data_IF_543503934846
#
_entry.id   IF_543503934846
#
_cell.length_a   1.000
_cell.length_b   1.000
_cell.length_c   1.000
_cell.angle_alpha   90.00
_cell.angle_beta   90.00
_cell.angle_gamma   90.00
#
_symmetry.space_group_name_H-M   'P 1'
#
loop_
_entity.id
_entity.type
_entity.pdbx_description
1 polymer ?
#
# COMPACT_ATOMS: atom_id res chain seq x y z
N UNK A 1 -16.87 -12.82 -19.86
CA UNK A 1 -17.38 -11.63 -20.48
C UNK A 1 -18.54 -11.26 -19.81
N UNK A 2 -19.66 -11.93 -19.08
CA UNK A 2 -20.45 -11.02 -18.55
C UNK A 2 -20.01 -10.84 -17.31
N UNK A 3 -18.98 -11.12 -15.91
CA UNK A 3 -18.53 -11.13 -14.98
C UNK A 3 -17.64 -9.77 -15.01
N UNK A 4 -16.58 -9.50 -16.43
CA UNK A 4 -15.99 -8.48 -16.57
C UNK A 4 -16.64 -6.95 -16.77
N UNK A 5 -18.28 -6.94 -17.65
CA UNK A 5 -19.18 -6.22 -18.10
C UNK A 5 -20.18 -5.90 -16.35
N UNK A 6 -20.34 -7.09 -15.72
CA UNK A 6 -20.45 -6.54 -14.53
C UNK A 6 -19.80 -5.49 -14.01
N UNK A 7 -18.60 -6.09 -13.56
CA UNK A 7 -17.53 -5.18 -12.77
C UNK A 7 -17.29 -3.94 -12.69
N UNK A 8 -17.38 -4.03 -14.29
CA UNK A 8 -17.14 -2.34 -15.29
C UNK A 8 -18.41 -1.59 -14.93
N UNK A 9 -19.45 -1.76 -15.25
CA UNK A 9 -20.21 -1.00 -14.60
C UNK A 9 -20.83 -0.57 -13.23
N UNK A 10 -20.59 -1.43 -12.17
CA UNK A 10 -20.25 -1.44 -10.72
C UNK A 10 -18.98 -0.18 -10.31
N UNK A 11 -18.09 -1.03 -11.06
CA UNK A 11 -17.21 0.60 -10.59
C UNK A 11 -17.38 1.82 -11.77
N UNK A 12 -18.11 1.93 -12.58
CA UNK A 12 -18.47 3.30 -13.02
C UNK A 12 -19.91 3.72 -11.99
N UNK A 13 -20.53 2.74 -11.46
CA UNK A 13 -21.50 3.08 -10.73
C UNK A 13 -20.65 3.81 -9.48
N UNK A 14 -19.41 3.24 -8.52
CA UNK A 14 -18.80 4.03 -7.73
C UNK A 14 -18.69 5.46 -7.82
N UNK A 15 -17.40 5.56 -9.60
CA UNK A 15 -16.71 6.65 -9.37
C UNK A 15 -18.24 7.93 -9.90
N UNK A 16 -19.41 7.21 -10.17
CA UNK A 16 -20.05 8.76 -10.69
C UNK A 16 -20.90 9.19 -9.14
N UNK A 17 -20.58 8.46 -7.63
CA UNK A 17 -20.68 8.60 -6.60
C UNK A 17 -19.79 9.44 -6.32
N UNK A 18 -18.86 8.85 -6.36
CA UNK A 18 -17.24 8.93 -5.23
C UNK A 18 -16.86 10.61 -5.36
N UNK A 19 -16.96 11.01 -4.36
CA UNK A 19 -15.89 12.38 -3.70
C UNK A 19 -14.48 12.01 -3.79
N UNK A 20 -13.82 11.65 -4.85
CA UNK A 20 -11.90 11.47 -4.61
C UNK A 20 -11.37 12.36 -4.50
N UNK A 21 -10.45 13.01 -3.80
CA UNK A 21 -9.69 13.56 -3.12
C UNK A 21 -8.89 13.86 -4.03
N UNK A 22 -8.21 15.47 -4.54
CA UNK A 22 -7.00 15.01 -5.42
C UNK A 22 -5.50 15.08 -4.52
N UNK A 23 -4.76 14.34 -5.21
CA UNK A 23 -3.08 14.38 -4.15
C UNK A 23 -2.73 16.26 -4.55
N UNK A 24 -1.80 16.33 -3.72
CA UNK A 24 -0.97 17.22 -3.47
C UNK A 24 -0.58 18.01 -4.69
N UNK A 25 -0.88 19.23 -5.27
CA UNK A 25 0.04 19.03 -6.10
C UNK A 25 -0.42 18.59 -7.91
N UNK A 26 -1.76 17.68 -7.92
CA UNK A 26 -1.69 17.23 -8.87
C UNK A 26 -1.62 17.45 -10.35
N UNK A 27 -1.66 19.11 -10.56
CA UNK A 27 -1.86 19.57 -11.79
C UNK A 27 0.07 19.16 -12.36
N UNK A 28 0.92 18.78 -11.31
CA UNK A 28 1.74 18.58 -11.82
C UNK A 28 2.82 17.18 -11.58
N UNK A 29 1.45 16.32 -11.66
CA UNK A 29 1.93 15.01 -11.53
C UNK A 29 1.05 14.04 -12.69
N UNK A 30 1.89 13.08 -12.89
CA UNK A 30 1.54 12.28 -13.92
C UNK A 30 0.53 11.17 -13.52
N UNK A 31 -0.63 10.89 -14.31
CA UNK A 31 -1.75 9.57 -13.94
C UNK A 31 -1.45 8.87 -14.68
N UNK A 32 -1.74 7.76 -14.02
CA UNK A 32 -1.71 6.18 -14.83
C UNK A 32 -2.76 5.54 -14.87
N UNK A 33 -3.63 5.10 -16.06
CA UNK A 33 -4.93 3.89 -15.84
C UNK A 33 -4.97 2.81 -16.47
N UNK A 34 -5.13 1.78 -15.42
CA UNK A 34 -5.42 0.65 -16.18
C UNK A 34 -6.69 -0.15 -16.50
N UNK A 35 -7.11 -0.61 -17.49
CA UNK A 35 -8.25 -0.18 -18.59
C UNK A 35 -8.72 -2.02 -17.58
N UNK A 36 -10.18 -1.99 -17.65
CA UNK A 36 -10.60 -4.06 -17.56
C UNK A 36 -9.75 -4.49 -18.39
N UNK A 37 -9.50 -4.39 -19.72
CA UNK A 37 -9.00 -4.87 -21.05
C UNK A 37 -7.50 -5.10 -20.16
N UNK A 38 -7.11 -4.60 -20.06
CA UNK A 38 -5.10 -5.20 -19.27
C UNK A 38 -5.82 -6.33 -18.62
N UNK A 39 -6.40 -6.74 -18.07
CA UNK A 39 -6.48 -8.31 -17.55
C UNK A 39 -7.19 -9.65 -18.54
N UNK A 40 -5.86 -10.77 -18.46
CA UNK A 40 -4.69 -10.37 -17.43
C UNK A 40 -3.28 -9.73 -17.95
N UNK A 41 -3.32 -9.40 -18.86
CA UNK A 41 -1.51 -9.09 -19.58
C UNK A 41 -1.42 -7.90 -18.67
N UNK A 42 -1.90 -6.82 -18.39
CA UNK A 42 -1.60 -5.95 -17.16
C UNK A 42 -0.87 -5.13 -18.15
N UNK A 43 -1.57 -4.52 -18.20
CA UNK A 43 -0.74 -2.66 -19.03
C UNK A 43 -1.04 -1.27 -19.02
N UNK A 44 -0.42 -0.75 -18.57
CA UNK A 44 -0.88 0.72 -18.19
C UNK A 44 -1.08 2.08 -19.53
N UNK A 45 -2.46 2.20 -19.56
CA UNK A 45 -2.13 3.79 -20.33
C UNK A 45 -1.43 4.77 -19.11
N UNK A 46 -0.63 6.24 -19.66
CA UNK A 46 0.64 6.77 -19.08
C UNK A 46 0.99 8.04 -19.70
N UNK A 47 1.15 8.53 -19.23
CA UNK A 47 1.95 10.37 -19.66
C UNK A 47 0.99 10.87 -19.56
N UNK A 48 -0.66 10.48 -18.83
CA UNK A 48 -1.65 11.69 -18.47
C UNK A 48 -1.25 12.58 -17.30
N UNK A 49 -1.87 13.73 -17.67
CA UNK A 49 -2.13 15.12 -16.26
C UNK A 49 -3.63 15.91 -17.04
N UNK A 50 -3.96 16.66 -15.60
CA UNK A 50 -4.90 17.15 -15.57
C UNK A 50 -4.60 18.77 -14.93
N UNK A 51 -6.05 19.57 -15.68
CA UNK A 51 -5.65 20.60 -14.81
C UNK A 51 -6.82 21.02 -14.11
N UNK A 52 -7.95 20.32 -13.98
CA UNK A 52 -8.95 20.27 -12.98
C UNK A 52 -9.67 19.03 -12.61
N UNK A 53 -10.21 19.15 -11.42
CA UNK A 53 -10.69 17.49 -11.10
C UNK A 53 -11.73 17.45 -11.44
N UNK A 54 -12.48 18.11 -12.63
CA UNK A 54 -13.67 17.92 -13.15
C UNK A 54 -13.26 17.17 -14.95
N UNK A 55 -12.10 17.57 -15.13
CA UNK A 55 -11.18 17.02 -16.51
C UNK A 55 -10.76 15.65 -16.07
N UNK A 56 -10.44 15.23 -14.99
CA UNK A 56 -10.29 13.96 -13.96
C UNK A 56 -11.24 13.09 -14.01
N UNK A 57 -12.55 13.50 -13.36
CA UNK A 57 -13.77 13.10 -13.32
C UNK A 57 -14.83 12.07 -14.55
N UNK A 58 -14.27 13.60 -15.51
CA UNK A 58 -14.72 13.14 -16.48
C UNK A 58 -13.92 11.71 -17.38
N UNK A 59 -12.41 12.25 -17.46
CA UNK A 59 -11.98 11.12 -18.19
C UNK A 59 -12.24 9.70 -17.41
N UNK A 60 -12.43 9.69 -16.33
CA UNK A 60 -12.59 8.12 -15.37
C UNK A 60 -14.00 7.93 -15.49
N UNK A 61 -14.98 8.38 -15.89
CA UNK A 61 -15.85 8.45 -16.14
C UNK A 61 -16.62 7.75 -17.39
N UNK A 62 -15.68 8.22 -18.18
CA UNK A 62 -15.87 8.09 -19.87
C UNK A 62 -15.22 6.63 -20.29
N UNK A 63 -13.64 6.51 -19.43
CA UNK A 63 -12.70 5.40 -19.38
C UNK A 63 -12.12 4.69 -18.09
N UNK A 64 -13.64 4.03 -17.35
CA UNK A 64 -13.97 3.29 -16.60
C UNK A 64 -12.62 2.21 -15.99
N UNK A 65 -11.59 2.63 -14.75
CA UNK A 65 -10.22 2.29 -14.60
C UNK A 65 -10.62 1.52 -13.82
N UNK A 66 -10.08 0.08 -13.79
CA UNK A 66 -9.87 -0.83 -12.93
C UNK A 66 -9.00 -0.51 -11.70
N UNK A 67 -7.84 0.26 -12.36
CA UNK A 67 -7.03 0.99 -11.42
C UNK A 67 -6.31 1.77 -11.94
N UNK A 68 -6.33 3.52 -10.99
CA UNK A 68 -5.68 4.63 -11.16
C UNK A 68 -4.60 4.79 -10.09
N UNK A 69 -3.62 5.29 -11.02
CA UNK A 69 -2.02 5.58 -10.18
C UNK A 69 -1.96 7.26 -10.63
N UNK A 70 -1.04 7.67 -9.34
CA UNK A 70 -0.58 8.57 -10.23
C UNK A 70 0.60 8.78 -9.45
N UNK A 71 1.92 9.87 -10.19
CA UNK A 71 3.17 9.80 -9.68
C UNK A 71 3.61 10.20 -8.52
N UNK A 72 4.56 9.42 -7.17
CA UNK A 72 5.27 9.67 -6.88
C UNK A 72 5.83 11.46 -6.51
N UNK A 73 6.67 11.78 -7.96
CA UNK A 73 7.18 12.60 -8.54
C UNK A 73 5.96 13.48 -9.22
N UNK A 74 6.92 14.78 -8.73
CA UNK A 74 5.95 16.21 -9.29
C UNK A 74 7.11 16.50 -10.81
N UNK A 75 6.37 17.06 -11.72
CA UNK A 75 6.87 17.18 -13.14
C UNK A 75 6.57 18.77 -13.78
N UNK A 76 7.57 19.41 -13.85
CA UNK A 76 7.14 20.60 -14.78
C UNK A 76 6.24 20.14 -15.61
N UNK A 77 6.30 19.12 -16.60
CA UNK A 77 5.39 18.63 -17.63
C UNK A 77 5.00 17.42 -17.76
N UNK A 78 4.05 16.80 -16.76
CA UNK A 78 3.66 15.72 -16.57
C UNK A 78 3.35 14.96 -17.45
N UNK A 79 2.65 15.13 -18.63
CA UNK A 79 1.92 14.52 -19.62
C UNK A 79 2.95 14.09 -20.66
N UNK A 80 4.26 14.70 -20.67
CA UNK A 80 5.43 14.27 -21.60
C UNK A 80 5.42 12.66 -21.50
N UNK A 81 5.79 11.90 -23.04
CA UNK A 81 6.51 10.72 -22.98
C UNK A 81 7.97 10.76 -22.30
N UNK A 82 8.51 11.48 -22.75
CA UNK A 82 10.20 11.36 -22.47
C UNK A 82 10.13 11.54 -21.39
N UNK A 83 11.22 11.07 -20.62
CA UNK A 83 11.32 11.60 -18.63
C UNK A 83 12.18 12.64 -18.90
N UNK A 84 13.27 12.64 -19.72
CA UNK A 84 14.17 14.02 -20.28
C UNK A 84 13.44 15.48 -20.44
N UNK A 85 11.78 15.17 -21.00
CA UNK A 85 11.19 16.63 -21.45
C UNK A 85 10.60 16.82 -19.88
N UNK A 86 9.87 16.17 -19.29
CA UNK A 86 9.09 16.13 -18.25
C UNK A 86 9.89 17.05 -16.96
N UNK A 87 10.98 17.31 -16.97
CA UNK A 87 11.43 18.25 -15.79
C UNK A 87 11.10 18.19 -14.31
N UNK A 88 11.84 16.79 -13.80
CA UNK A 88 11.16 16.49 -12.31
C UNK A 88 12.16 17.04 -11.45
N UNK A 89 10.73 17.69 -10.58
CA UNK A 89 10.73 18.82 -9.46
C UNK A 89 11.14 18.27 -8.18
N UNK A 90 11.32 16.96 -7.71
CA UNK A 90 11.14 16.45 -6.57
C UNK A 90 9.94 15.08 -6.25
N UNK A 91 10.02 14.37 -5.34
CA UNK A 91 9.17 13.14 -5.21
C UNK A 91 8.96 12.83 -3.65
N UNK A 92 7.34 12.31 -3.40
CA UNK A 92 6.91 12.07 -2.23
C UNK A 92 8.06 10.58 -2.18
N UNK A 93 8.63 10.19 -0.56
CA UNK A 93 8.88 9.49 0.02
C UNK A 93 7.58 8.35 0.49
N UNK A 94 7.82 7.36 -0.30
CA UNK A 94 6.87 6.18 -0.60
C UNK A 94 7.29 5.04 -0.18
N UNK A 95 7.19 4.38 0.99
CA UNK A 95 6.83 3.38 1.69
C UNK A 95 5.76 2.28 1.41
N UNK A 96 6.18 0.63 0.46
CA UNK A 96 5.05 -0.28 0.04
C UNK A 96 5.81 -1.25 1.48
N UNK A 97 4.53 -1.82 1.99
CA UNK A 97 4.56 -3.04 2.54
C UNK A 97 3.60 -3.73 2.36
N UNK A 98 4.17 -4.62 1.26
CA UNK A 98 3.38 -5.61 0.80
C UNK A 98 3.43 -7.05 1.38
N UNK A 99 2.40 -7.72 1.49
CA UNK A 99 2.48 -9.05 2.26
C UNK A 99 3.65 -10.42 1.78
N UNK A 100 3.85 -9.67 0.41
CA UNK A 100 4.44 -11.18 -0.26
C UNK A 100 6.66 -10.38 -0.18
N UNK A 101 6.30 -9.16 0.40
CA UNK A 101 7.77 -9.00 1.42
C UNK A 101 7.68 -9.41 3.21
N UNK A 102 6.50 -9.60 3.44
CA UNK A 102 6.65 -9.87 4.92
C UNK A 102 7.27 -11.53 4.99
N UNK A 103 8.07 -11.76 6.52
CA UNK A 103 8.46 -12.74 6.72
C UNK A 103 7.63 -13.82 6.74
N UNK A 104 6.26 -13.70 7.21
CA UNK A 104 5.43 -14.49 7.16
C UNK A 104 4.93 -14.72 5.86
N UNK A 105 4.90 -15.93 5.24
CA UNK A 105 4.25 -16.31 4.05
C UNK A 105 2.93 -17.30 4.53
N UNK A 106 2.01 -16.40 4.32
CA UNK A 106 0.65 -17.34 4.45
C UNK A 106 -0.30 -16.85 3.09
N UNK A 107 -1.45 -17.71 2.89
CA UNK A 107 -2.49 -17.89 2.09
C UNK A 107 -3.73 -17.38 2.80
N UNK A 108 -3.63 -17.07 4.02
CA UNK A 108 -4.35 -15.56 4.74
C UNK A 108 -5.12 -14.51 4.14
N UNK A 109 -5.56 -13.91 3.71
CA UNK A 109 -5.39 -12.02 3.44
C UNK A 109 -5.35 -11.43 4.62
N UNK A 110 -6.27 -12.45 6.02
CA UNK A 110 -6.56 -11.45 6.85
C UNK A 110 -5.14 -11.63 7.80
N UNK A 111 -4.63 -12.71 8.06
CA UNK A 111 -3.35 -12.53 8.43
C UNK A 111 -1.96 -11.86 7.86
N UNK A 112 -2.08 -11.57 6.63
CA UNK A 112 -0.89 -11.14 5.88
C UNK A 112 -1.50 -9.74 6.14
N UNK A 113 -2.59 -8.95 6.31
CA UNK A 113 -2.90 -7.59 6.66
C UNK A 113 -2.43 -7.34 7.94
N UNK A 114 -2.98 -8.40 8.86
CA UNK A 114 -2.35 -8.28 10.49
C UNK A 114 -0.83 -7.70 10.69
N UNK A 115 -0.10 -8.55 9.89
CA UNK A 115 1.34 -8.99 9.92
C UNK A 115 1.92 -7.57 9.30
N UNK A 116 1.38 -6.91 8.02
CA UNK A 116 1.69 -5.67 6.97
C UNK A 116 1.47 -4.69 8.77
N UNK A 117 0.49 -4.57 9.12
CA UNK A 117 -0.03 -3.88 10.02
C UNK A 117 0.95 -3.17 10.94
N UNK A 118 1.68 -4.44 11.54
CA UNK A 118 2.81 -4.48 12.99
C UNK A 118 3.63 -3.85 12.31
N UNK A 119 3.95 -3.94 10.76
CA UNK A 119 5.22 -3.46 9.76
C UNK A 119 5.04 -1.66 9.91
N UNK A 120 3.74 -1.71 9.31
CA UNK A 120 3.26 -0.10 9.31
C UNK A 120 4.00 0.66 11.38
N UNK A 121 3.39 -0.10 11.58
CA UNK A 121 3.25 0.66 13.20
C UNK A 121 4.85 0.73 13.12
N UNK A 122 5.93 -0.12 12.86
CA UNK A 122 7.06 -0.06 13.42
C UNK A 122 7.96 1.27 12.66
N UNK A 123 7.58 1.04 11.53
CA UNK A 123 7.85 2.23 10.23
C UNK A 123 7.25 3.66 10.95
N UNK A 124 5.94 3.89 10.84
CA UNK A 124 5.66 5.29 11.48
C UNK A 124 6.72 5.62 13.13
N UNK A 125 7.01 4.81 13.67
CA UNK A 125 7.47 4.73 15.25
C UNK A 125 9.24 5.38 14.66
N UNK A 126 9.59 4.66 13.64
CA UNK A 126 10.88 5.06 13.26
C UNK A 126 11.02 6.29 12.48
N UNK A 127 10.23 6.60 11.46
CA UNK A 127 9.75 8.01 10.90
C UNK A 127 9.68 8.93 11.75
N UNK A 128 9.12 8.81 12.79
CA UNK A 128 8.96 9.98 13.73
C UNK A 128 9.77 10.53 14.75
N UNK A 129 10.80 8.89 15.19
CA UNK A 129 11.32 9.48 16.27
C UNK A 129 12.90 9.17 15.95
N UNK A 130 13.39 8.67 14.40
CA UNK A 130 14.41 8.73 13.89
C UNK A 130 14.76 10.10 12.90
N UNK A 131 13.87 9.87 12.43
CA UNK A 131 13.45 10.86 11.02
C UNK A 131 13.34 12.61 10.58
N UNK A 132 12.29 12.34 12.26
CA UNK A 132 11.53 13.43 12.87
C UNK A 132 10.44 13.91 11.47
N UNK A 133 10.04 13.09 10.91
CA UNK A 133 9.12 12.68 10.00
C UNK A 133 7.61 13.41 11.36
N UNK A 134 7.12 14.33 10.63
CA UNK A 134 5.94 14.93 11.10
C UNK A 134 4.48 14.47 11.24
N UNK A 135 3.97 14.06 9.90
CA UNK A 135 2.73 13.93 9.40
C UNK A 135 2.96 12.48 8.39
N UNK A 136 3.22 11.54 8.64
CA UNK A 136 3.51 10.37 7.90
C UNK A 136 1.77 10.01 7.50
N UNK A 137 1.72 10.05 6.24
CA UNK A 137 0.22 9.56 5.74
C UNK A 137 0.05 8.04 5.26
N UNK A 138 -0.67 7.26 5.97
CA UNK A 138 -0.97 5.63 5.73
C UNK A 138 -2.44 5.53 4.98
N UNK A 139 -2.19 4.60 3.98
CA UNK A 139 -2.89 4.22 2.73
C UNK A 139 -3.24 2.68 2.90
N UNK A 140 -4.47 2.11 3.21
CA UNK A 140 -4.68 0.75 2.61
C UNK A 140 -4.85 0.76 0.53
N UNK A 141 -3.57 -0.35 0.50
CA UNK A 141 -3.73 -0.34 -0.93
C UNK A 141 -4.77 -0.83 -1.67
N UNK A 142 -5.50 -1.41 -1.30
CA UNK A 142 -6.99 -1.69 -1.63
C UNK A 142 -6.73 -3.21 -1.52
N UNK A 143 -5.35 -4.37 -1.59
CA UNK A 143 -5.05 -5.11 -1.55
C UNK A 143 -4.38 -5.80 -0.40
N UNK A 144 -3.22 -6.58 -0.16
CA UNK A 144 -2.32 -7.34 0.72
C UNK A 144 -1.27 -6.21 1.58
N UNK A 145 -1.48 -5.34 1.69
CA UNK A 145 -0.61 -3.83 1.87
C UNK A 145 -1.08 -2.53 2.05
N UNK A 146 -0.26 -2.28 2.52
CA UNK A 146 -0.19 -0.54 2.77
C UNK A 146 0.99 0.28 2.04
N UNK A 147 0.95 1.73 2.45
CA UNK A 147 1.72 2.47 1.52
C UNK A 147 1.89 3.40 2.87
N UNK A 148 2.70 4.16 3.13
CA UNK A 148 3.13 5.12 4.05
C UNK A 148 3.99 6.40 2.88
N UNK A 149 3.22 7.67 3.22
CA UNK A 149 3.25 8.43 2.02
C UNK A 149 4.54 9.76 3.12
N UNK A 150 5.29 10.05 2.96
CA UNK A 150 6.11 11.47 3.32
C UNK A 150 5.99 12.24 2.51
N UNK A 151 5.53 13.69 2.45
CA UNK A 151 5.13 14.50 1.24
C UNK A 151 5.73 15.78 1.90
N UNK A 152 7.23 15.74 2.99
CA UNK A 152 7.24 17.17 3.61
C UNK A 152 8.36 17.73 2.75
N UNK A 153 8.53 18.87 2.47
CA UNK A 153 9.67 19.59 1.83
C UNK A 153 11.07 18.64 1.64
N UNK A 154 11.50 18.58 2.85
CA UNK A 154 12.91 18.46 3.56
C UNK A 154 13.39 16.83 2.56
N UNK A 155 12.10 16.03 2.24
CA UNK A 155 12.33 14.93 1.72
C UNK A 155 12.31 14.72 -0.12
N UNK A 156 11.36 15.81 -0.24
CA UNK A 156 11.02 15.77 -1.68
C UNK A 156 12.67 15.72 -2.40
N UNK A 157 13.39 15.96 -2.37
CA UNK A 157 14.55 15.92 -3.12
C UNK A 157 15.88 14.74 -2.94
N UNK A 158 15.05 14.06 -2.21
CA UNK A 158 16.26 12.74 -2.18
C UNK A 158 16.28 12.12 -3.27
N UNK A 159 17.52 12.09 -3.75
CA UNK A 159 17.54 11.07 -4.76
C UNK A 159 17.74 9.63 -4.70
N UNK A 160 17.70 8.74 -5.87
CA UNK A 160 17.75 7.12 -5.38
C UNK A 160 19.08 6.49 -4.83
N UNK A 161 20.15 7.46 -5.00
CA UNK A 161 21.06 6.59 -3.40
C UNK A 161 20.76 7.02 -2.11
N UNK A 162 20.32 8.03 -2.09
CA UNK A 162 20.40 8.96 -0.45
C UNK A 162 18.75 7.40 0.23
N UNK A 163 18.07 7.68 -0.74
CA UNK A 163 16.69 6.54 -0.73
C UNK A 163 16.92 5.33 -0.23
N UNK A 164 18.13 4.79 -1.26
CA UNK A 164 18.41 3.50 -0.82
C UNK A 164 19.13 3.35 0.96
N UNK A 165 19.62 4.38 0.98
CA UNK A 165 20.31 4.54 2.89
C UNK A 165 19.33 4.20 3.42
N UNK A 166 18.60 5.23 2.81
CA UNK A 166 16.62 5.02 4.42
C UNK A 166 16.26 3.83 4.36
N UNK A 167 16.74 3.09 3.21
CA UNK A 167 16.31 1.41 2.61
C UNK A 167 16.98 0.66 4.13
N UNK A 168 18.39 1.28 3.64
CA UNK A 168 19.18 -0.32 4.42
C UNK A 168 19.17 0.11 5.95
N UNK A 169 18.90 1.29 6.49
CA UNK A 169 18.68 1.66 7.80
C UNK A 169 17.05 1.08 8.50
N UNK A 170 16.48 0.97 7.57
CA UNK A 170 15.14 0.44 8.12
C UNK A 170 15.66 -1.50 7.94
N UNK A 171 15.67 -1.30 6.84
CA UNK A 171 15.92 -3.30 6.72
C UNK A 171 17.16 -3.66 7.47
N UNK A 172 17.78 -2.99 7.93
CA UNK A 172 18.95 -3.30 8.97
C UNK A 172 19.96 -4.47 7.76
N UNK A 173 19.74 -4.06 6.39
CA UNK A 173 20.54 -5.01 5.67
C UNK A 173 22.03 -4.38 5.34
N UNK A 174 22.33 -3.11 6.04
CA UNK A 174 23.73 -2.41 5.56
C UNK A 174 24.72 -3.45 7.08
N UNK A 175 25.83 -4.39 6.59
CA UNK A 175 26.66 -4.69 7.57
C UNK A 175 27.79 -4.01 8.42
N UNK A 176 27.89 -2.75 7.39
CA UNK A 176 28.39 -1.10 8.12
C UNK A 176 27.55 -1.04 9.14
N UNK A 177 26.40 -0.40 9.41
CA UNK A 177 25.47 -0.75 10.29
C UNK A 177 25.72 -1.34 11.40
N UNK A 178 25.36 -3.04 11.34
CA UNK A 178 25.52 -3.90 12.08
C UNK A 178 26.95 -4.22 12.71
N UNK A 179 27.81 -2.99 12.55
CA UNK A 179 28.68 -2.94 13.13
C UNK A 179 29.07 -2.55 14.81
N UNK A 180 29.25 -3.29 15.78
CA UNK A 180 29.38 -3.32 17.59
C UNK A 180 28.90 -1.25 17.61
N UNK A 181 30.03 -0.61 17.51
CA UNK A 181 30.45 0.77 17.92
C UNK A 181 29.77 1.75 17.00
N UNK A 182 28.88 0.89 16.24
CA UNK A 182 28.02 2.21 15.55
C UNK A 182 27.19 1.95 16.41
N UNK A 183 26.62 0.58 16.50
CA UNK A 183 25.07 0.44 17.06
C UNK A 183 25.02 0.85 18.29
N UNK A 184 26.27 1.10 19.04
CA UNK A 184 25.84 1.76 20.15
C UNK A 184 25.64 3.35 20.11
N UNK A 185 26.27 3.78 19.20
CA UNK A 185 25.93 5.26 19.24
C UNK A 185 24.76 5.73 17.92
N UNK A 186 23.98 4.80 17.85
CA UNK A 186 22.65 5.05 17.03
C UNK A 186 21.88 5.17 17.44
N UNK A 187 20.52 5.68 16.95
CA UNK A 187 18.90 6.00 17.20
C UNK A 187 18.18 4.33 17.35
N UNK A 188 18.96 3.44 16.44
CA UNK A 188 18.09 1.63 17.04
C UNK A 188 18.53 1.46 18.11
N UNK A 189 20.03 1.52 18.85
CA UNK A 189 20.49 1.03 19.96
C UNK A 189 19.42 1.52 21.22
N UNK A 190 19.37 2.95 20.83
CA UNK A 190 17.81 3.51 21.49
C UNK A 190 16.28 3.18 22.23
N UNK A 191 16.18 2.50 20.91
CA UNK A 191 14.96 1.19 20.45
C UNK A 191 15.12 0.05 20.99
N UNK A 192 16.21 -1.01 21.14
CA UNK A 192 16.97 -1.76 21.36
C UNK A 192 16.59 -1.95 23.50
N UNK A 193 17.39 -0.94 23.64
CA UNK A 193 17.59 -0.24 25.24
C UNK A 193 15.93 -0.55 25.52
N UNK A 194 15.29 0.76 25.05
CA UNK A 194 13.65 0.89 25.63
C UNK A 194 12.76 -0.43 25.55
N UNK A 195 13.09 -0.97 24.69
CA UNK A 195 12.42 -2.70 24.40
C UNK A 195 12.76 -3.85 25.77
N UNK A 196 13.94 -3.79 25.66
CA UNK A 196 14.85 -4.83 26.56
C UNK A 196 14.50 -4.26 28.11
N UNK A 197 14.23 -2.83 28.55
CA UNK A 197 13.92 -2.28 29.48
C UNK A 197 12.21 -2.37 29.83
N UNK A 198 11.25 -2.33 28.93
CA UNK A 198 10.08 -2.26 29.00
C UNK A 198 9.48 -3.76 29.31
N UNK A 199 9.92 -4.87 28.04
CA UNK A 199 9.58 -5.90 28.14
C UNK A 199 10.46 -7.08 29.08
N UNK A 200 11.47 -6.79 29.04
CA UNK A 200 12.71 -7.92 29.91
C UNK A 200 12.68 -7.78 31.50
N UNK A 201 12.59 -6.09 31.76
CA UNK A 201 12.87 -5.57 33.07
C UNK A 201 14.34 -5.46 33.54
N UNK A 202 15.24 -5.88 32.38
CA UNK A 202 16.70 -6.31 32.23
C UNK A 202 17.04 -5.03 32.97
N UNK A 203 18.19 -4.79 33.76
CA UNK A 203 19.34 -4.48 34.08
C UNK A 203 20.33 -3.43 33.65
N UNK A 204 20.87 -2.82 33.68
CA UNK A 204 22.00 -2.17 32.87
C UNK A 204 23.57 -2.80 32.59
N UNK A 205 23.05 -3.92 33.12
CA UNK A 205 24.57 -5.08 33.17
C UNK A 205 23.73 -6.15 31.66
N UNK A 206 22.75 -6.42 32.51
CA UNK A 206 22.12 -7.07 31.24
C UNK A 206 21.88 -6.69 29.76
N UNK A 207 21.56 -5.53 29.84
CA UNK A 207 21.05 -4.75 28.59
C UNK A 207 22.15 -4.45 27.81
N UNK A 208 23.47 -4.30 28.38
CA UNK A 208 24.83 -4.45 27.76
C UNK A 208 25.33 -5.95 26.87
N UNK A 209 25.07 -7.17 28.02
CA UNK A 209 24.86 -8.39 27.56
C UNK A 209 24.26 -8.57 26.07
N UNK A 210 23.28 -8.65 26.56
CA UNK A 210 21.86 -8.53 24.89
C UNK A 210 22.91 -7.61 23.94
N UNK A 211 23.01 -6.91 23.98
CA UNK A 211 24.03 -6.05 22.60
C UNK A 211 25.70 -6.62 22.44
N UNK A 212 26.07 -7.45 23.44
CA UNK A 212 26.99 -8.56 22.96
C UNK A 212 26.45 -9.86 21.52
N UNK A 213 25.03 -9.93 21.18
CA UNK A 213 24.56 -10.74 20.20
C UNK A 213 23.92 -9.82 20.10
N UNK A 214 23.45 -9.00 18.72
CA UNK A 214 22.80 -7.90 18.86
C UNK A 214 21.71 -8.67 17.90
N UNK A 215 22.05 -9.34 16.51
CA UNK A 215 21.30 -10.25 15.76
C UNK A 215 20.04 -10.65 16.24
N UNK A 216 19.92 -11.52 16.96
CA UNK A 216 18.31 -11.93 17.67
C UNK A 216 17.79 -10.56 18.27
N UNK A 217 17.83 -9.60 18.40
CA UNK A 217 17.39 -8.30 19.06
C UNK A 217 16.83 -7.41 17.68
N UNK A 218 18.21 -7.36 17.11
CA UNK A 218 17.89 -6.65 15.67
C UNK A 218 17.15 -7.06 15.05
N UNK A 219 16.45 -8.12 14.81
CA UNK A 219 15.89 -9.26 13.74
C UNK A 219 14.16 -8.43 14.01
N UNK A 220 13.94 -8.27 15.73
CA UNK A 220 12.67 -7.15 16.08
C UNK A 220 12.33 -6.14 15.73
N UNK A 221 13.37 -4.98 14.81
CA UNK A 221 13.57 -3.71 14.67
C UNK A 221 13.78 -3.84 13.27
N UNK A 222 14.00 -4.57 12.50
CA UNK A 222 13.89 -5.08 11.22
C UNK A 222 12.39 -4.44 10.60
N UNK A 223 12.46 -3.62 9.73
CA UNK A 223 11.00 -3.13 8.96
C UNK A 223 11.00 -3.72 7.61
N UNK A 224 10.20 -4.49 7.35
CA UNK A 224 10.02 -5.01 5.84
C UNK A 224 9.22 -4.38 5.12
N UNK A 225 10.19 -3.98 3.80
CA UNK A 225 9.29 -3.01 2.76
C UNK A 225 9.42 -3.29 1.52
N UNK A 226 9.30 -3.07 0.64
CA UNK A 226 9.46 -3.15 -1.04
C UNK A 226 10.25 -1.91 -1.44
N UNK A 227 11.08 -2.67 -1.17
CA UNK A 227 13.12 -1.69 -1.16
C UNK A 227 13.00 -0.87 -2.78
N UNK A 228 13.30 -1.13 -3.91
CA UNK A 228 12.43 -0.73 -5.13
C UNK A 228 11.37 0.59 -5.23
N UNK A 229 10.12 0.53 -4.52
CA UNK A 229 9.26 1.20 -4.29
C UNK A 229 10.08 2.70 -3.58
N UNK A 230 10.63 2.27 -2.61
CA UNK A 230 11.35 3.18 -1.73
C UNK A 230 12.70 4.20 -2.61
N UNK A 231 13.06 3.45 -3.19
CA UNK A 231 14.45 4.28 -4.16
C UNK A 231 13.87 4.74 -4.97
N UNK A 232 12.81 4.25 -5.57
CA UNK A 232 12.67 4.75 -7.17
C UNK A 232 11.83 6.35 -7.05
N UNK A 233 12.38 7.02 -7.43
CA UNK A 233 11.93 8.93 -7.59
C UNK A 233 10.94 9.33 -8.59
N UNK A 234 10.28 8.26 -9.33
CA UNK A 234 9.44 8.25 -10.54
C UNK A 234 8.73 7.40 -10.21
N UNK A 235 7.96 6.38 -8.99
CA UNK A 235 7.34 5.71 -8.98
C UNK A 235 5.58 6.35 -9.04
N UNK A 236 4.98 5.08 -9.72
CA UNK A 236 3.58 5.01 -9.57
C UNK A 236 3.00 4.49 -8.48
N UNK A 237 2.37 5.69 -7.69
CA UNK A 237 1.43 5.41 -6.40
C UNK A 237 -0.40 5.30 -6.63
N UNK A 238 -0.85 4.51 -5.97
CA UNK A 238 -2.08 3.86 -6.52
C UNK A 238 -2.84 5.01 -5.68
N UNK A 239 -3.55 5.60 -6.39
CA UNK A 239 -4.75 7.10 -5.85
C UNK A 239 -5.18 6.57 -4.93
N UNK A 240 -5.98 7.27 -3.60
CA UNK A 240 -6.55 6.64 -2.63
C UNK A 240 -8.01 7.76 -2.96
N UNK A 241 -9.13 6.97 -2.38
CA UNK A 241 -10.86 7.30 -3.27
C UNK A 241 -11.11 6.26 -3.70
N UNK A 242 -9.90 5.56 -4.93
CA UNK A 242 -10.05 4.50 -6.18
C UNK A 242 -10.04 3.40 -5.56
N UNK A 243 -10.71 2.74 -6.56
CA UNK A 243 -11.13 1.22 -6.35
C UNK A 243 -9.89 -0.08 -6.91
N UNK A 244 -9.52 -1.17 -6.03
CA UNK A 244 -8.42 -1.76 -6.29
C UNK A 244 -9.15 -3.24 -7.32
N UNK A 245 -9.09 -3.12 -8.77
CA UNK A 245 -9.34 -4.03 -9.96
C UNK A 245 -9.03 -5.25 -9.35
N UNK A 246 -8.20 -6.04 -8.93
CA UNK A 246 -8.72 -7.23 -8.38
C UNK A 246 -8.96 -7.46 -7.01
N UNK A 247 -9.54 -6.83 -6.15
CA UNK A 247 -10.65 -6.99 -5.28
C UNK A 247 -11.49 -6.10 -4.96
N UNK A 248 -11.83 -5.28 -5.73
CA UNK A 248 -12.94 -4.61 -5.43
C UNK A 248 -12.95 -3.71 -4.54
N UNK A 249 -12.01 -3.47 -3.41
CA UNK A 249 -11.90 -2.80 -2.17
C UNK A 249 -11.63 -1.63 -2.51
N UNK A 250 -11.76 -0.59 -2.16
CA UNK A 250 -11.11 0.95 -1.87
C UNK A 250 -9.77 0.80 -1.01
N UNK A 251 -9.24 2.08 -2.22
CA UNK A 251 -7.77 2.54 -1.29
C UNK A 251 -8.05 3.81 -0.80
N UNK A 252 -7.95 3.15 0.94
CA UNK A 252 -7.98 3.94 2.03
C UNK A 252 -7.10 4.91 2.54
N UNK A 253 -7.66 6.32 3.05
CA UNK A 253 -6.20 7.06 3.70
C UNK A 253 -6.90 6.61 5.34
N UNK A 254 -5.66 5.68 5.96
CA UNK A 254 -5.71 5.29 7.37
C UNK A 254 -5.39 5.79 8.73
N UNK A 255 -6.65 7.00 9.06
CA UNK A 255 -6.45 7.80 10.38
C UNK A 255 -5.84 6.97 11.10
N UNK A 256 -6.66 5.98 11.95
CA UNK A 256 -5.98 5.02 12.97
C UNK A 256 -5.60 3.32 12.74
N UNK A 257 -4.66 3.40 12.18
CA UNK A 257 -4.01 1.98 11.77
C UNK A 257 -4.17 0.81 12.52
N UNK A 258 -4.68 1.43 13.99
CA UNK A 258 -5.06 0.58 15.39
C UNK A 258 -6.39 -0.07 14.81
N UNK A 259 -7.15 0.85 14.57
CA UNK A 259 -9.17 0.46 14.58
C UNK A 259 -9.05 0.46 13.49
N UNK A 260 -8.38 0.45 12.01
CA UNK A 260 -8.65 0.02 10.72
C UNK A 260 -8.32 -1.84 10.37
N UNK A 261 -9.53 -1.80 10.00
CA UNK A 261 -9.71 -3.19 9.21
C UNK A 261 -10.17 -3.23 8.05
N UNK A 262 -9.34 -3.72 6.81
CA UNK A 262 -9.53 -3.31 5.22
C UNK A 262 -10.25 -4.33 4.88
N UNK A 263 -11.12 -5.56 5.87
CA UNK A 263 -12.27 -6.28 4.81
C UNK A 263 -13.45 -5.89 5.72
N UNK A 264 -13.26 -4.71 6.18
CA UNK A 264 -14.63 -4.16 6.72
C UNK A 264 -14.59 -2.55 6.59
N UNK A 265 -13.43 -1.84 6.70
CA UNK A 265 -13.56 -0.22 5.89
C UNK A 265 -13.02 -0.14 4.94
N UNK A 266 -12.87 -1.15 3.97
CA UNK A 266 -12.53 -0.65 2.77
C UNK A 266 -13.38 -1.56 2.30
N UNK A 267 -14.35 -1.62 2.22
CA UNK A 267 -15.57 -2.23 1.47
C UNK A 267 -16.46 -0.81 0.44
N UNK A 268 -16.99 -0.64 -0.83
CA UNK A 268 -17.37 -0.09 -1.53
C UNK A 268 -18.56 -0.30 -2.17
N UNK A 269 -19.02 -1.38 -1.92
CA UNK A 269 -20.46 -2.10 -2.61
C UNK A 269 -21.55 -2.53 -1.32
N UNK A 270 -22.65 -2.40 -1.31
CA UNK A 270 -24.25 -2.73 -0.51
C UNK A 270 -23.76 -4.42 -0.53
N UNK A 271 -24.94 -4.47 0.19
CA UNK A 271 -25.54 -5.76 0.81
C UNK A 271 -26.66 -6.39 -0.37
N UNK A 272 -26.82 -5.76 -1.40
CA UNK A 272 -27.48 -6.23 -2.44
C UNK A 272 -27.17 -7.64 -2.91
N UNK A 273 -27.95 -9.24 -2.86
CA UNK A 273 -27.55 -10.36 -3.31
C UNK A 273 -27.70 -10.59 -4.59
N UNK A 274 -26.43 -11.22 -4.84
CA UNK A 274 -26.15 -11.36 -6.24
C UNK A 274 -25.78 -12.64 -6.60
N UNK A 275 -26.42 -13.75 -7.57
CA UNK A 275 -25.75 -15.34 -7.47
C UNK A 275 -24.89 -15.55 -8.42
N UNK A 276 -23.66 -16.16 -8.29
CA UNK A 276 -22.74 -16.50 -8.73
C UNK A 276 -22.41 -18.46 -8.94
N UNK A 277 -21.38 -17.80 -9.50
CA UNK A 277 -20.71 -19.49 -9.42
C UNK A 277 -19.83 -19.81 -9.02
N UNK A 278 -19.01 -20.55 -8.52
CA UNK A 278 -17.57 -20.78 -7.18
C UNK A 278 -16.56 -21.20 -8.49
N UNK A 279 -15.59 -20.99 -8.90
CA UNK A 279 -14.71 -21.71 -9.75
C UNK A 279 -13.72 -22.42 -8.78
N UNK A 280 -13.09 -22.01 -7.84
CA UNK A 280 -12.39 -22.18 -6.53
C UNK A 280 -12.33 -22.16 -5.26
N UNK A 281 -11.75 -23.20 -4.52
CA UNK A 281 -12.03 -23.35 -2.97
C UNK A 281 -12.31 -21.86 -2.17
N UNK A 282 -13.09 -21.03 -1.54
CA UNK A 282 -12.99 -20.04 -1.35
C UNK A 282 -12.97 -20.01 0.31
N UNK A 283 -12.21 -19.74 1.28
CA UNK A 283 -12.41 -19.49 2.75
C UNK A 283 -11.36 -18.17 3.27
N UNK A 284 -12.66 -17.30 3.38
CA UNK A 284 -12.46 -15.33 3.99
C UNK A 284 -13.79 -15.20 4.62
N UNK A 285 -13.07 -14.18 5.53
CA UNK A 285 -13.95 -13.09 6.41
C UNK A 285 -14.13 -12.13 5.51
N UNK A 286 -15.41 -11.43 5.31
CA UNK A 286 -14.86 -10.17 4.60
C UNK A 286 -16.57 -9.45 4.91
N UNK A 287 -16.49 -8.16 5.32
CA UNK A 287 -17.83 -7.19 5.94
C UNK A 287 -18.18 -8.06 7.07
N UNK A 288 -19.34 -8.45 7.43
CA UNK A 288 -19.71 -9.24 8.73
C UNK A 288 -20.26 -11.20 8.36
N UNK A 289 -20.03 -11.25 7.77
CA UNK A 289 -19.85 -12.83 7.21
C UNK A 289 -18.64 -13.65 6.57
N UNK A 290 -19.31 -14.86 7.33
CA UNK A 290 -18.09 -16.11 6.61
C UNK A 290 -18.37 -17.15 5.82
N UNK A 291 -17.42 -17.02 4.22
CA UNK A 291 -17.62 -17.71 3.41
C UNK A 291 -16.99 -19.04 2.98
N UNK A 292 -17.66 -19.74 3.24
CA UNK A 292 -16.38 -21.59 3.04
C UNK A 292 -17.38 -22.05 1.80
N UNK A 293 -16.99 -21.97 0.38
CA UNK A 293 -17.87 -22.92 -1.07
C UNK A 293 -16.35 -23.70 -1.45
N UNK A 294 -16.94 -24.88 -1.89
CA UNK A 294 -15.83 -25.55 -2.63
C UNK A 294 -16.06 -25.33 -3.82
N UNK A 295 -15.30 -25.95 -4.68
CA UNK A 295 -15.44 -25.42 -6.03
C UNK A 295 -16.74 -25.79 -6.96
N UNK A 296 -17.69 -25.45 -7.89
CA UNK A 296 -18.57 -25.60 -8.57
C UNK A 296 -19.96 -25.06 -7.79
N UNK A 297 -19.75 -24.99 -6.60
CA UNK A 297 -20.86 -24.05 -5.68
C UNK A 297 -21.80 -23.19 -6.44
N UNK A 298 -22.94 -23.35 -6.23
CA UNK A 298 -23.55 -21.79 -6.74
C UNK A 298 -24.36 -20.83 -5.65
N UNK A 299 -23.94 -19.89 -5.27
CA UNK A 299 -24.24 -19.13 -3.99
C UNK A 299 -24.70 -17.77 -4.26
N UNK A 300 -25.57 -17.26 -3.41
CA UNK A 300 -26.37 -15.94 -3.41
C UNK A 300 -25.86 -15.24 -1.96
N UNK A 301 -25.08 -14.17 -2.35
CA UNK A 301 -24.39 -13.75 -1.51
C UNK A 301 -24.31 -11.85 -1.68
N UNK A 302 -23.99 -11.69 -0.55
CA UNK A 302 -23.87 -9.77 -1.05
C UNK A 302 -23.14 -9.33 -2.07
N UNK A 303 -23.40 -8.46 -2.61
CA UNK A 303 -22.42 -7.56 -3.51
C UNK A 303 -21.27 -7.29 -3.55
N UNK A 304 -21.00 -7.00 -1.99
CA UNK A 304 -19.41 -6.33 -1.50
C UNK A 304 -18.40 -7.53 -1.90
N UNK A 305 -18.95 -8.89 -1.05
CA UNK A 305 -18.89 -10.00 -1.09
C UNK A 305 -18.24 -10.80 -2.96
N UNK A 306 -19.19 -10.81 -3.45
CA UNK A 306 -19.69 -11.17 -4.70
C UNK A 306 -18.41 -10.33 -5.47
N UNK A 307 -18.57 -9.03 -6.02
CA UNK A 307 -17.54 -8.25 -6.42
C UNK A 307 -15.86 -8.89 -6.02
N UNK A 308 -15.75 -8.77 -4.76
CA UNK A 308 -14.54 -9.29 -4.49
C UNK A 308 -14.39 -10.74 -5.07
N UNK A 309 -15.20 -11.22 -4.67
CA UNK A 309 -14.77 -13.29 -5.74
C UNK A 309 -14.81 -13.17 -6.88
N UNK A 310 -15.49 -12.13 -7.73
CA UNK A 310 -15.64 -12.07 -9.52
C UNK A 310 -14.25 -11.12 -9.54
N UNK A 311 -13.62 -10.11 -9.34
CA UNK A 311 -12.52 -9.52 -9.24
C UNK A 311 -11.30 -10.56 -8.92
N UNK A 312 -11.40 -11.58 -7.69
CA UNK A 312 -10.13 -12.40 -7.68
C UNK A 312 -10.13 -13.38 -8.58
N UNK A 313 -11.11 -13.56 -9.43
CA UNK A 313 -11.43 -14.92 -10.32
C UNK A 313 -11.89 -15.87 -9.50
N UNK A 314 -12.37 -15.78 -8.32
CA UNK A 314 -12.88 -16.88 -7.41
C UNK A 314 -14.20 -17.44 -8.03
N UNK A 315 -15.44 -16.41 -8.61
CA UNK A 315 -16.18 -17.07 -8.97
C UNK A 315 -16.33 -15.76 -10.16
N UNK A 316 -17.89 -16.76 -10.64
CA UNK A 316 -18.58 -16.50 -12.26
C UNK A 316 -19.67 -15.89 -12.02
N UNK A 317 -20.02 -14.42 -12.98
CA UNK A 317 -21.37 -14.71 -12.65
C UNK A 317 -22.38 -15.77 -13.41
#
# INVERSE_FOLDING_TARGET
MESKRYLMKKFLDYYRKAEIEMPKSFEKREFAFVPFEAFPEFYMQRHISFSSKEDFRSYIISNVPAHIYYSSAYYENPGKERMEEKGWLGADLIFDIDADHLPLKTESIEKALEVAKREVKKLLQVLKLDFGVKEPEVYFSGSRGYHVHVCEEEFLKLDSAERREIVDYLTLNNPKILQKKKIMDSNIALRVFAYLRQKKKLDGKELLKALQNPEDVLEKFRIYIDAPVTADVKRLIRMPGTLHGKTGLKVVKVEDIESFNPLKDAIAFGEEKIRLRVLKKIKIEIGEEKFNFDAGETAEIPEYAGIYFLCRGFATL
#
